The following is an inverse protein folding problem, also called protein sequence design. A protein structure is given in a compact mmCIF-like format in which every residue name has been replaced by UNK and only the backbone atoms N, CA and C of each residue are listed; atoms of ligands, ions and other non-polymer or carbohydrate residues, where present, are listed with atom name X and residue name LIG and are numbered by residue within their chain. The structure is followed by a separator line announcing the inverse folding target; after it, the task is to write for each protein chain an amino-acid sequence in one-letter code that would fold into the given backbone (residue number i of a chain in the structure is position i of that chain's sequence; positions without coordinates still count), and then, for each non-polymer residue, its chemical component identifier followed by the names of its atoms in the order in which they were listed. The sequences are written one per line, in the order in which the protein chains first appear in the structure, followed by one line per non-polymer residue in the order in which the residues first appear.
data_IF_769751564657
#
_entry.id   IF_769751564657
#
_cell.length_a   1.000
_cell.length_b   1.000
_cell.length_c   1.000
_cell.angle_alpha   90.00
_cell.angle_beta   90.00
_cell.angle_gamma   90.00
#
_symmetry.space_group_name_H-M   'P 1'
#
loop_
_entity.id
_entity.type
_entity.pdbx_description
1 polymer ?
#
# COMPACT_ATOMS: atom_id res chain seq x y z
N UNK A 1 5.23 23.44 -3.20
CA UNK A 1 4.93 24.21 -1.77
C UNK A 1 5.05 23.01 -0.84
N UNK A 2 6.21 23.92 0.12
CA UNK A 2 5.90 22.84 1.31
C UNK A 2 4.70 22.70 1.87
N UNK A 3 3.86 21.92 2.22
CA UNK A 3 2.79 21.49 2.84
C UNK A 3 2.86 21.68 4.48
N UNK A 4 3.91 21.59 4.43
CA UNK A 4 4.35 22.25 6.69
C UNK A 4 5.50 23.37 6.32
N UNK A 5 5.16 24.15 7.57
CA UNK A 5 6.00 25.57 7.84
C UNK A 5 6.23 25.20 9.29
N UNK A 6 7.31 25.13 9.61
CA UNK A 6 8.28 25.27 10.98
C UNK A 6 8.11 26.55 11.48
N UNK A 7 8.37 26.77 13.01
CA UNK A 7 8.50 28.02 13.43
C UNK A 7 8.70 27.81 14.94
N UNK A 8 10.58 27.60 15.89
CA UNK A 8 10.36 27.95 16.66
C UNK A 8 9.73 28.90 17.82
N UNK A 9 9.07 28.59 18.87
CA UNK A 9 8.44 29.28 19.78
C UNK A 9 9.41 29.74 21.14
N UNK A 10 10.10 30.75 21.28
CA UNK A 10 11.33 30.52 22.69
C UNK A 10 10.51 30.13 23.76
N UNK A 11 10.80 29.71 24.25
CA UNK A 11 10.76 29.16 25.98
C UNK A 11 9.05 28.05 26.11
N UNK A 12 8.92 27.89 24.65
CA UNK A 12 7.36 27.23 24.74
C UNK A 12 7.90 26.05 23.94
N UNK A 13 8.82 25.50 22.68
CA UNK A 13 8.81 24.83 21.82
C UNK A 13 9.06 24.68 20.89
N UNK A 14 8.07 24.02 20.05
CA UNK A 14 8.51 24.54 18.00
C UNK A 14 6.60 24.08 17.92
N UNK A 15 6.37 25.22 16.73
CA UNK A 15 5.34 25.18 15.72
C UNK A 15 5.17 24.52 14.80
N UNK A 16 4.16 23.70 14.01
CA UNK A 16 4.34 23.07 12.98
C UNK A 16 2.53 23.41 12.34
N UNK A 17 2.81 23.99 10.82
CA UNK A 17 1.43 24.70 10.56
C UNK A 17 1.38 23.99 9.46
N UNK A 18 0.36 23.24 8.90
CA UNK A 18 -0.08 22.53 7.77
C UNK A 18 -1.14 23.13 7.23
N UNK A 19 -1.05 23.55 5.82
CA UNK A 19 -2.25 23.80 5.07
C UNK A 19 -2.30 22.23 4.10
N UNK A 20 -3.24 21.83 4.55
CA UNK A 20 -3.86 20.93 4.02
C UNK A 20 -4.92 20.86 2.27
N UNK A 21 -4.79 20.34 1.49
CA UNK A 21 -5.24 20.18 0.50
C UNK A 21 -6.63 20.19 0.34
N UNK A 22 -7.35 19.45 1.33
CA UNK A 22 -8.74 20.42 1.52
C UNK A 22 -9.24 21.89 1.95
N UNK A 23 -8.05 22.30 2.47
CA UNK A 23 -8.23 23.86 2.31
C UNK A 23 -7.87 24.07 4.09
N UNK A 24 -8.30 23.23 4.95
CA UNK A 24 -8.03 22.93 6.40
C UNK A 24 -6.84 23.54 6.82
N UNK A 25 -6.29 24.39 7.54
CA UNK A 25 -5.52 24.51 8.52
C UNK A 25 -5.01 24.02 9.80
N UNK A 26 -4.29 23.12 9.94
CA UNK A 26 -3.60 22.75 11.34
C UNK A 26 -2.75 23.09 11.87
N UNK A 27 -2.52 23.71 13.21
CA UNK A 27 -1.20 23.94 13.75
C UNK A 27 -1.24 22.98 14.99
N UNK A 28 0.03 22.67 15.16
CA UNK A 28 0.10 21.61 16.01
C UNK A 28 1.92 22.35 16.93
N UNK A 29 1.63 22.68 18.16
CA UNK A 29 3.18 22.93 19.13
C UNK A 29 2.93 21.89 19.94
N UNK A 30 4.69 21.70 20.06
CA UNK A 30 5.20 20.98 20.65
C UNK A 30 6.12 21.60 21.89
N UNK A 31 5.53 21.12 22.66
CA UNK A 31 6.09 21.95 24.15
C UNK A 31 7.33 21.44 24.41
N UNK A 32 8.25 22.06 25.12
CA UNK A 32 9.56 21.55 25.59
C UNK A 32 9.36 20.41 26.99
N UNK A 33 8.01 20.40 27.09
CA UNK A 33 7.55 19.52 28.33
C UNK A 33 6.88 18.37 27.94
N UNK A 34 6.78 18.13 26.51
CA UNK A 34 6.06 17.31 25.73
C UNK A 34 4.91 16.92 25.73
N UNK A 35 4.19 18.41 25.97
CA UNK A 35 2.96 18.11 25.71
C UNK A 35 2.56 19.03 24.18
N UNK A 36 1.50 18.58 24.04
CA UNK A 36 1.05 18.60 22.20
C UNK A 36 -0.53 19.43 22.26
N UNK A 37 -0.72 20.25 21.68
CA UNK A 37 -1.53 21.45 21.15
C UNK A 37 -2.19 21.01 19.64
N UNK A 38 -2.55 20.83 19.49
CA UNK A 38 -3.44 20.64 17.76
C UNK A 38 -4.43 21.95 18.06
N UNK A 39 -4.64 22.86 16.95
CA UNK A 39 -5.58 23.33 16.25
C UNK A 39 -6.08 23.29 15.13
N UNK A 40 -7.23 23.33 15.08
CA UNK A 40 -8.20 23.47 13.78
C UNK A 40 -8.66 24.57 13.76
N UNK A 41 -8.14 25.55 12.67
CA UNK A 41 -8.85 27.15 12.25
C UNK A 41 -9.75 27.20 10.96
N UNK A 42 -10.81 27.50 11.16
CA UNK A 42 -11.76 28.10 10.40
C UNK A 42 -11.50 28.15 8.86
N UNK A 43 -12.09 27.74 7.83
CA UNK A 43 -11.56 28.14 6.39
C UNK A 43 -11.25 29.72 5.83
N UNK A 44 -12.92 30.15 6.39
CA UNK A 44 -13.43 31.12 6.07
C UNK A 44 -12.08 32.83 6.98
N UNK A 45 -11.93 31.87 7.69
CA UNK A 45 -11.26 33.11 9.36
C UNK A 45 -10.32 32.24 9.60
N UNK A 46 -9.18 32.09 8.96
CA UNK A 46 -7.90 31.38 9.16
C UNK A 46 -7.05 31.78 10.56
N UNK A 47 -7.53 32.59 10.98
CA UNK A 47 -6.97 33.54 12.02
C UNK A 47 -8.24 32.98 13.65
N UNK A 48 -9.23 32.74 13.30
CA UNK A 48 -10.11 31.86 14.47
C UNK A 48 -9.88 30.62 14.28
N UNK A 49 -9.61 30.02 15.92
CA UNK A 49 -9.08 28.32 15.90
C UNK A 49 -10.46 28.14 16.45
N UNK A 50 -11.37 27.13 16.16
CA UNK A 50 -12.67 26.85 16.28
C UNK A 50 -12.63 25.78 17.19
N UNK A 51 -11.37 24.74 16.94
CA UNK A 51 -11.05 23.46 17.89
C UNK A 51 -9.76 23.27 18.64
N UNK A 52 -9.24 23.31 19.45
CA UNK A 52 -8.22 22.44 20.64
C UNK A 52 -8.12 21.65 21.26
N UNK A 53 -7.17 20.67 21.03
CA UNK A 53 -6.95 19.46 21.91
C UNK A 53 -5.51 19.36 22.28
N UNK A 54 -5.51 19.06 23.69
CA UNK A 54 -3.97 18.89 24.01
C UNK A 54 -3.95 17.79 24.38
N UNK A 55 -2.46 17.06 23.97
CA UNK A 55 -2.32 15.39 24.39
C UNK A 55 -0.98 15.57 25.06
N UNK A 56 -0.95 14.98 26.14
CA UNK A 56 0.33 14.55 26.61
C UNK A 56 1.63 13.58 25.84
N UNK A 57 2.50 13.31 26.26
CA UNK A 57 3.26 12.53 25.59
C UNK A 57 3.03 11.29 25.14
N UNK A 58 2.40 10.35 26.02
CA UNK A 58 2.24 9.17 25.77
C UNK A 58 0.83 9.22 24.55
N UNK A 59 -0.37 10.33 24.93
CA UNK A 59 -1.38 9.93 24.17
C UNK A 59 -0.82 10.80 22.54
N UNK A 60 0.25 11.96 22.42
CA UNK A 60 0.21 12.31 21.88
C UNK A 60 1.36 11.19 20.52
N UNK A 61 2.10 10.15 21.23
CA UNK A 61 2.72 9.12 20.43
C UNK A 61 1.61 8.28 19.92
N UNK A 62 0.52 7.72 20.81
CA UNK A 62 -0.82 7.29 20.26
C UNK A 62 -1.19 7.31 18.94
N UNK A 63 -1.66 9.03 19.20
CA UNK A 63 -2.88 9.42 18.04
C UNK A 63 -1.25 9.27 16.82
N UNK A 64 -0.31 9.62 17.41
CA UNK A 64 0.99 9.65 16.10
C UNK A 64 0.80 8.36 15.60
N UNK A 65 0.86 7.50 16.33
CA UNK A 65 0.85 5.52 16.07
C UNK A 65 -0.25 5.76 14.79
N UNK A 66 -1.53 6.69 15.08
CA UNK A 66 -3.12 6.29 14.10
C UNK A 66 -2.70 6.87 13.14
N UNK A 67 -2.63 8.22 13.19
CA UNK A 67 -1.97 9.06 11.73
C UNK A 67 -1.05 8.34 10.97
N UNK A 68 0.11 7.55 11.17
CA UNK A 68 0.97 7.05 10.73
C UNK A 68 0.78 6.17 10.40
N UNK A 69 -0.36 5.22 10.28
CA UNK A 69 -0.90 4.19 9.90
C UNK A 69 -0.78 2.39 10.60
N UNK A 70 0.33 3.03 11.62
CA UNK A 70 1.01 1.92 12.24
C UNK A 70 -0.14 1.24 13.48
N UNK A 71 -1.33 1.86 13.68
CA UNK A 71 -2.58 1.24 14.47
C UNK A 71 -3.52 0.69 13.66
N UNK A 72 -3.81 1.38 12.02
CA UNK A 72 -4.64 0.76 11.14
C UNK A 72 -4.04 1.46 10.13
N UNK A 73 -3.96 0.41 8.84
CA UNK A 73 -3.95 0.87 6.94
C UNK A 73 -4.69 0.39 6.51
N UNK A 74 -5.34 1.24 5.99
CA UNK A 74 -6.74 1.13 5.64
C UNK A 74 -6.11 -0.54 4.22
N UNK A 75 -7.25 -1.40 3.84
CA UNK A 75 -6.66 -1.94 2.62
C UNK A 75 -6.38 -1.20 1.63
N UNK A 76 -7.02 -0.36 1.08
CA UNK A 76 -6.49 0.57 -0.35
C UNK A 76 -5.32 1.24 0.02
N UNK A 77 -4.84 1.33 0.83
CA UNK A 77 -3.26 1.49 1.21
C UNK A 77 -2.04 0.49 1.50
N UNK A 78 -2.43 -0.46 1.67
CA UNK A 78 -1.71 -1.86 1.62
C UNK A 78 -1.25 -2.46 0.21
N UNK A 79 -1.57 -1.42 -0.59
CA UNK A 79 -0.59 -1.39 -2.15
C UNK A 79 0.07 -0.44 -2.39
N UNK A 80 0.38 0.58 -1.31
CA UNK A 80 1.35 1.88 -1.54
C UNK A 80 2.54 1.71 -1.34
N UNK A 81 2.54 0.42 -0.09
CA UNK A 81 4.37 0.89 1.03
C UNK A 81 5.20 -0.45 0.52
N UNK A 82 5.09 -0.91 -0.96
CA UNK A 82 5.87 -1.63 -2.04
C UNK A 82 5.95 -0.84 -3.24
N UNK A 83 6.81 0.15 -2.69
CA UNK A 83 7.94 0.79 -3.77
C UNK A 83 8.63 0.69 -4.45
N UNK A 84 8.60 -0.84 -5.22
CA UNK A 84 9.90 -1.46 -6.23
C UNK A 84 9.34 -0.90 -7.42
N UNK A 85 9.77 0.41 -8.13
CA UNK A 85 9.96 1.47 -8.90
C UNK A 85 9.51 1.21 -10.47
N UNK A 86 8.43 -0.26 -10.56
CA UNK A 86 7.46 -0.70 -11.91
C UNK A 86 7.34 -2.14 -11.34
N UNK A 87 7.48 -2.91 -10.23
CA UNK A 87 6.52 -4.08 -9.67
C UNK A 87 5.28 -4.13 -9.39
N UNK A 88 4.71 -5.29 -9.69
CA UNK A 88 3.08 -5.27 -9.34
C UNK A 88 2.67 -6.38 -8.90
N UNK A 89 1.79 -7.05 -8.35
CA UNK A 89 1.09 -8.17 -8.00
C UNK A 89 -0.09 -7.92 -8.50
N UNK A 90 -0.40 -9.10 -9.27
CA UNK A 90 -1.71 -9.38 -9.69
C UNK A 90 -1.87 -10.88 -9.81
N UNK A 91 -3.61 -10.56 -9.37
CA UNK A 91 -4.36 -11.44 -9.28
C UNK A 91 -5.01 -12.25 -11.05
N UNK A 92 -4.70 -13.47 -11.13
CA UNK A 92 -5.15 -14.15 -12.27
C UNK A 92 -5.80 -15.08 -11.91
N UNK A 93 -7.24 -15.01 -12.70
CA UNK A 93 -7.90 -16.39 -12.52
C UNK A 93 -7.87 -17.14 -13.87
N UNK A 94 -7.77 -18.71 -14.13
CA UNK A 94 -7.22 -19.31 -15.01
C UNK A 94 -9.04 -19.84 -14.93
N UNK A 95 -9.56 -19.06 -16.33
CA UNK A 95 -10.89 -19.05 -16.92
C UNK A 95 -10.85 -20.61 -17.42
N UNK A 96 -12.05 -20.92 -17.69
CA UNK A 96 -12.09 -22.05 -18.75
C UNK A 96 -11.70 -21.62 -20.01
N UNK A 97 -11.13 -22.90 -20.81
CA UNK A 97 -10.61 -22.65 -22.59
C UNK A 97 -9.64 -22.15 -22.62
N UNK A 98 -9.18 -21.98 -21.42
CA UNK A 98 -6.98 -20.96 -21.46
C UNK A 98 -6.35 -22.66 -21.38
N UNK A 99 -5.31 -22.00 -22.34
CA UNK A 99 -4.41 -23.56 -22.97
C UNK A 99 -3.44 -23.88 -22.30
N UNK A 100 -2.80 -23.28 -21.14
CA UNK A 100 -2.23 -23.95 -20.12
C UNK A 100 -2.52 -24.33 -19.19
N UNK A 101 -4.27 -25.15 -19.17
CA UNK A 101 -4.90 -26.22 -18.58
C UNK A 101 -4.31 -27.32 -18.21
N UNK A 102 -3.47 -27.89 -17.08
CA UNK A 102 -2.86 -29.11 -17.05
C UNK A 102 -1.56 -29.12 -17.30
N UNK A 103 -1.06 -27.81 -17.71
CA UNK A 103 0.30 -27.55 -17.87
C UNK A 103 1.06 -27.08 -16.54
N UNK A 104 2.10 -27.24 -16.19
CA UNK A 104 3.19 -27.59 -14.95
C UNK A 104 3.73 -26.02 -15.28
N UNK A 105 3.70 -25.31 -13.96
CA UNK A 105 4.54 -23.93 -14.18
C UNK A 105 6.05 -24.17 -14.91
N UNK A 106 6.56 -25.17 -14.68
CA UNK A 106 8.03 -25.66 -15.41
C UNK A 106 7.88 -26.05 -16.37
N UNK A 107 6.50 -26.44 -16.96
CA UNK A 107 6.41 -26.83 -18.30
C UNK A 107 6.21 -25.34 -19.29
N UNK A 108 5.38 -24.27 -18.79
CA UNK A 108 5.16 -22.98 -19.24
C UNK A 108 6.44 -22.00 -19.37
N UNK A 109 7.57 -22.64 -18.10
CA UNK A 109 8.87 -22.09 -17.87
C UNK A 109 8.42 -20.21 -17.65
N UNK A 110 8.02 -20.31 -17.03
CA UNK A 110 7.30 -18.82 -17.00
C UNK A 110 8.38 -17.64 -16.23
N UNK A 111 9.33 -17.90 -15.18
CA UNK A 111 10.33 -16.96 -14.82
C UNK A 111 11.32 -16.45 -15.80
N UNK A 112 11.57 -17.90 -16.76
CA UNK A 112 13.00 -17.84 -17.47
C UNK A 112 12.25 -16.97 -18.82
N UNK A 113 10.81 -17.16 -19.41
CA UNK A 113 10.36 -16.70 -20.65
C UNK A 113 9.66 -15.18 -20.56
N UNK A 114 8.75 -15.07 -19.10
CA UNK A 114 8.83 -13.42 -18.91
C UNK A 114 9.24 -12.78 -17.97
N UNK A 115 10.41 -13.49 -17.07
CA UNK A 115 10.63 -12.55 -15.86
C UNK A 115 9.64 -12.54 -14.63
N UNK A 116 8.60 -12.82 -15.02
CA UNK A 116 7.62 -12.31 -13.79
C UNK A 116 7.45 -14.06 -13.07
N UNK A 117 7.40 -13.87 -11.80
CA UNK A 117 7.23 -15.29 -10.97
C UNK A 117 5.65 -15.31 -10.13
N UNK A 118 5.90 -16.73 -10.18
CA UNK A 118 3.95 -17.09 -10.09
C UNK A 118 4.78 -17.14 -8.23
N UNK A 119 4.28 -16.48 -7.47
CA UNK A 119 4.36 -16.63 -5.94
C UNK A 119 3.10 -17.36 -4.84
N UNK A 120 1.82 -17.57 -5.57
CA UNK A 120 1.00 -18.09 -5.15
C UNK A 120 -0.11 -18.74 -5.87
N UNK A 121 -0.71 -20.20 -5.92
CA UNK A 121 -1.78 -20.45 -6.13
C UNK A 121 -3.11 -20.46 -5.02
N UNK A 122 -4.00 -20.11 -5.82
CA UNK A 122 -5.44 -20.27 -4.70
C UNK A 122 -6.38 -21.36 -5.47
N UNK A 123 -6.83 -22.30 -5.19
CA UNK A 123 -7.57 -23.55 -6.11
C UNK A 123 -8.90 -23.12 -5.58
N UNK A 124 -9.71 -23.77 -6.31
CA UNK A 124 -12.05 -23.34 -6.23
C UNK A 124 -12.04 -23.72 -4.91
N UNK A 125 -11.41 -24.67 -3.90
CA UNK A 125 -12.05 -25.53 -2.97
C UNK A 125 -11.38 -24.60 -1.46
N UNK A 126 -10.48 -22.97 -2.26
CA UNK A 126 -9.65 -22.29 -1.35
C UNK A 126 -8.58 -22.78 -0.82
N UNK A 127 -7.86 -23.96 -0.85
CA UNK A 127 -6.61 -24.77 -0.48
C UNK A 127 -5.65 -23.57 -1.36
N UNK A 128 -4.87 -23.12 -0.54
CA UNK A 128 -3.65 -22.22 -0.58
C UNK A 128 -2.11 -22.97 -1.04
N UNK A 129 -1.86 -22.56 -2.39
CA UNK A 129 0.23 -23.38 -2.51
C UNK A 129 0.48 -21.86 -2.27
N UNK A 130 1.87 -21.75 -1.63
CA UNK A 130 2.82 -20.52 -1.18
C UNK A 130 4.17 -20.98 -1.85
N UNK A 131 4.93 -20.74 -2.78
CA UNK A 131 5.48 -20.49 -3.71
C UNK A 131 6.14 -21.33 -4.10
N UNK A 132 4.27 -21.73 -5.04
CA UNK A 132 4.47 -23.12 -5.75
C UNK A 132 6.15 -23.34 -6.74
N UNK A 133 6.48 -24.41 -6.60
CA UNK A 133 7.54 -25.17 -7.28
C UNK A 133 7.16 -25.39 -9.02
N UNK A 134 8.03 -25.79 -9.07
CA UNK A 134 7.78 -26.32 -10.97
C UNK A 134 6.89 -27.15 -11.32
N UNK A 135 6.74 -28.11 -10.72
CA UNK A 135 5.66 -29.06 -10.65
C UNK A 135 4.17 -29.06 -11.00
N UNK A 136 4.16 -27.56 -10.03
CA UNK A 136 2.18 -27.28 -9.30
C UNK A 136 1.66 -27.18 -11.19
N UNK A 137 0.85 -28.29 -11.20
CA UNK A 137 -0.12 -27.65 -12.66
C UNK A 137 -1.36 -26.68 -12.32
N UNK A 138 -1.20 -25.92 -13.18
CA UNK A 138 -1.94 -24.95 -13.54
C UNK A 138 -3.68 -25.67 -13.80
N UNK A 139 -5.12 -25.56 -12.52
CA UNK A 139 -5.76 -25.83 -13.41
C UNK A 139 -7.05 -25.12 -13.34
N UNK A 140 -8.27 -25.49 -13.68
CA UNK A 140 -9.52 -24.79 -14.25
C UNK A 140 -10.00 -23.87 -12.85
N UNK A 141 -10.34 -22.73 -12.80
CA UNK A 141 -10.87 -21.88 -11.72
C UNK A 141 -10.07 -21.72 -10.23
N UNK A 142 -8.12 -22.28 -10.69
CA UNK A 142 -7.45 -21.63 -10.00
C UNK A 142 -7.09 -20.11 -9.87
N UNK A 143 -6.71 -19.70 -9.32
CA UNK A 143 -6.57 -17.89 -8.94
C UNK A 143 -4.76 -18.05 -8.46
N UNK A 144 -4.07 -18.06 -10.08
CA UNK A 144 -2.53 -17.14 -9.42
C UNK A 144 -2.32 -15.98 -8.98
N UNK A 145 -1.32 -15.82 -8.24
CA UNK A 145 -0.73 -14.49 -7.82
C UNK A 145 0.83 -14.16 -8.27
N UNK A 146 0.82 -13.51 -9.28
CA UNK A 146 1.85 -13.11 -10.23
C UNK A 146 2.82 -11.41 -9.23
N UNK A 147 3.56 -11.98 -9.64
CA UNK A 147 4.80 -10.58 -9.09
C UNK A 147 5.84 -10.79 -10.12
N UNK A 148 5.58 -9.26 -10.65
CA UNK A 148 7.01 -8.91 -11.67
C UNK A 148 6.80 -7.60 -12.23
N UNK A 149 7.66 -6.70 -13.14
CA UNK A 149 7.14 -5.50 -13.83
C UNK A 149 6.45 -6.01 -14.60
N UNK A 150 5.18 -4.68 -15.11
CA UNK A 150 4.09 -4.57 -15.35
C UNK A 150 3.87 -5.38 -16.82
N UNK A 151 4.93 -5.35 -17.44
CA UNK A 151 4.83 -5.52 -19.16
C UNK A 151 5.57 -7.15 -19.23
N UNK A 152 5.96 -7.53 -17.92
CA UNK A 152 6.53 -9.30 -17.54
C UNK A 152 5.17 -9.68 -17.04
N UNK A 153 3.84 -8.79 -16.09
CA UNK A 153 3.56 -9.97 -15.90
C UNK A 153 2.15 -9.85 -17.08
N UNK A 154 1.96 -8.97 -17.58
CA UNK A 154 1.21 -9.02 -18.80
C UNK A 154 1.85 -9.96 -19.93
N UNK A 155 2.96 -10.06 -20.11
CA UNK A 155 3.37 -11.58 -21.10
C UNK A 155 3.31 -12.73 -20.15
N UNK A 156 3.26 -12.85 -19.42
CA UNK A 156 3.02 -14.25 -18.28
C UNK A 156 1.69 -14.19 -18.09
N UNK A 157 0.32 -13.13 -18.30
CA UNK A 157 -0.62 -13.61 -18.42
C UNK A 157 -1.35 -13.56 -19.84
N UNK A 158 -0.83 -13.29 -20.67
CA UNK A 158 -0.51 -13.88 -22.39
C UNK A 158 0.17 -15.52 -22.56
N UNK A 159 0.83 -15.76 -22.04
CA UNK A 159 1.74 -17.09 -21.94
C UNK A 159 0.64 -18.35 -21.76
N UNK A 160 0.14 -17.85 -20.38
CA UNK A 160 -0.82 -18.43 -19.40
C UNK A 160 -1.63 -18.77 -20.78
N UNK A 161 -2.73 -18.19 -20.88
CA UNK A 161 -3.39 -17.80 -22.10
C UNK A 161 -3.83 -19.01 -23.31
N UNK A 162 -2.19 -18.51 -23.53
CA UNK A 162 -1.84 -19.19 -25.15
C UNK A 162 -1.18 -20.76 -24.91
N UNK A 163 -0.79 -21.17 -23.40
CA UNK A 163 0.33 -22.10 -23.63
C UNK A 163 1.55 -22.24 -23.97
N UNK A 164 1.97 -21.20 -24.79
CA UNK A 164 3.26 -20.79 -25.66
C UNK A 164 3.50 -19.27 -25.46
N UNK A 165 4.48 -18.47 -25.99
CA UNK A 165 4.85 -17.53 -26.47
C UNK A 165 5.77 -17.98 -27.84
#
# INVERSE_FOLDING_TARGET
MNLIRESDLPGIGRKFQINTLSGDKLVIVVHDDGRREMHHFDNDDPEDSISMVMLNDAEARRVGGILGGMSYMPKALDSVDMAFDEMVIEWYKIEPGIKSIGLTIGDLGIRKRTGATIIAIVNRDHSKIINPGPEQTLKEGATIVILGEREKVKTCKRLIQLGSI
#
